data_IF_194708272243
#
_entry.id   IF_194708272243
#
_cell.length_a   1.000
_cell.length_b   1.000
_cell.length_c   1.000
_cell.angle_alpha   90.00
_cell.angle_beta   90.00
_cell.angle_gamma   90.00
#
_symmetry.space_group_name_H-M   'P 1'
#
loop_
_entity.id
_entity.type
_entity.pdbx_description
1 polymer ?
#
# COMPACT_ATOMS: atom_id res chain seq x y z
N UNK A 1 -4.10 -12.18 -11.08
CA UNK A 1 -4.36 -12.67 -9.45
C UNK A 1 -2.77 -13.29 -9.11
N UNK A 2 -2.82 -12.34 -8.22
CA UNK A 2 -1.10 -12.92 -7.21
C UNK A 2 -1.55 -14.19 -6.93
N UNK A 3 -0.57 -15.16 -6.73
CA UNK A 3 -0.32 -15.91 -6.57
C UNK A 3 -0.52 -16.51 -5.13
N UNK A 4 -0.99 -17.30 -4.76
CA UNK A 4 -1.54 -17.62 -3.43
C UNK A 4 -0.43 -17.73 -2.55
N UNK A 5 1.16 -18.03 -2.67
CA UNK A 5 2.07 -17.84 -2.12
C UNK A 5 3.24 -16.43 -2.20
N UNK A 6 2.12 -15.68 -2.55
CA UNK A 6 2.81 -14.36 -2.51
C UNK A 6 2.17 -13.20 -1.58
N UNK A 7 1.22 -13.67 -1.11
CA UNK A 7 0.49 -13.40 -0.22
C UNK A 7 1.65 -13.10 1.21
N UNK A 8 1.42 -14.67 1.98
CA UNK A 8 2.04 -14.88 2.93
C UNK A 8 3.43 -14.31 2.89
N UNK A 9 4.53 -14.48 1.71
CA UNK A 9 5.79 -13.66 1.82
C UNK A 9 5.88 -12.46 2.13
N UNK A 10 4.78 -11.98 1.69
CA UNK A 10 4.54 -10.20 1.65
C UNK A 10 4.11 -9.67 3.58
N UNK A 11 3.32 -10.90 4.07
CA UNK A 11 3.35 -10.10 5.58
C UNK A 11 4.25 -10.71 6.16
N UNK A 12 5.29 -11.64 5.88
CA UNK A 12 6.65 -11.92 6.65
C UNK A 12 7.36 -10.90 6.36
N UNK A 13 7.68 -10.06 5.26
CA UNK A 13 8.61 -9.29 5.13
C UNK A 13 8.37 -7.82 5.53
N UNK A 14 6.87 -7.62 5.98
CA UNK A 14 6.56 -6.68 6.68
C UNK A 14 6.12 -6.90 8.17
N UNK A 15 6.53 -8.14 9.13
CA UNK A 15 6.40 -8.63 9.91
C UNK A 15 8.52 -8.88 10.58
N UNK A 16 9.31 -8.75 9.31
CA UNK A 16 10.50 -9.46 9.79
C UNK A 16 11.27 -7.51 9.72
N UNK A 17 10.44 -6.75 8.86
CA UNK A 17 11.06 -4.97 8.62
C UNK A 17 10.75 -4.43 9.82
N UNK A 18 9.68 -5.13 10.00
CA UNK A 18 8.78 -4.24 11.56
C UNK A 18 9.98 -4.31 13.02
N UNK A 19 10.15 -6.32 12.89
CA UNK A 19 11.24 -6.72 14.28
C UNK A 19 12.76 -5.39 13.68
N UNK A 20 13.16 -5.78 12.71
CA UNK A 20 14.30 -4.69 12.45
C UNK A 20 14.29 -3.32 12.77
N UNK A 21 13.04 -2.22 12.35
CA UNK A 21 12.96 -1.62 13.09
C UNK A 21 12.50 -0.83 14.08
N UNK A 22 12.00 -2.08 14.87
CA UNK A 22 11.45 -1.64 16.31
C UNK A 22 12.83 -2.31 17.45
N UNK A 23 13.97 -3.01 16.91
CA UNK A 23 15.07 -3.43 17.36
C UNK A 23 14.69 -4.82 18.13
N UNK A 24 13.70 -5.49 17.58
CA UNK A 24 13.53 -6.87 18.32
C UNK A 24 14.68 -7.76 18.54
N UNK A 25 14.75 -8.25 19.60
CA UNK A 25 15.80 -9.40 19.20
C UNK A 25 15.50 -10.85 18.43
N UNK A 26 16.47 -11.08 17.42
CA UNK A 26 16.06 -12.09 16.72
C UNK A 26 16.87 -13.17 17.43
N UNK A 27 16.83 -13.45 18.84
CA UNK A 27 17.25 -14.60 19.47
C UNK A 27 16.72 -15.17 20.35
N UNK A 28 15.09 -14.74 20.85
CA UNK A 28 14.60 -15.50 21.33
C UNK A 28 14.02 -16.69 21.49
N UNK A 29 13.41 -17.39 22.37
CA UNK A 29 13.14 -18.76 22.37
C UNK A 29 12.21 -19.16 21.48
N UNK A 30 11.52 -18.88 20.64
CA UNK A 30 10.58 -18.92 19.81
C UNK A 30 11.85 -18.76 18.01
N UNK A 31 12.58 -17.49 18.30
CA UNK A 31 13.52 -17.35 17.39
C UNK A 31 14.60 -18.77 16.75
N UNK A 32 14.78 -19.45 18.07
CA UNK A 32 15.79 -20.07 17.64
C UNK A 32 15.19 -21.84 16.87
N UNK A 33 14.17 -21.59 16.79
CA UNK A 33 13.70 -22.71 15.74
C UNK A 33 12.33 -22.30 15.16
N UNK A 34 12.40 -20.81 14.51
CA UNK A 34 11.25 -20.33 13.76
C UNK A 34 12.15 -20.73 12.52
N UNK A 35 10.97 -21.78 11.76
CA UNK A 35 11.52 -21.76 10.23
C UNK A 35 9.86 -21.42 9.52
N UNK A 36 10.12 -20.88 7.94
CA UNK A 36 9.15 -20.44 7.37
C UNK A 36 8.80 -21.76 6.97
N UNK A 37 6.96 -21.42 6.11
CA UNK A 37 6.35 -22.63 5.53
C UNK A 37 7.28 -23.10 4.52
N UNK A 38 7.60 -23.63 3.85
CA UNK A 38 8.45 -24.62 2.74
C UNK A 38 8.03 -23.51 1.62
N UNK A 39 6.64 -23.75 0.93
CA UNK A 39 6.00 -23.31 0.29
C UNK A 39 6.31 -21.34 0.06
N UNK A 40 6.41 -20.82 0.80
CA UNK A 40 6.95 -19.54 1.58
C UNK A 40 8.08 -19.13 1.21
N UNK A 41 9.41 -20.23 2.09
CA UNK A 41 10.63 -20.05 2.14
C UNK A 41 10.84 -20.33 0.52
N UNK A 42 10.65 -21.02 0.05
CA UNK A 42 10.73 -21.39 -1.48
C UNK A 42 10.25 -19.77 -2.44
N UNK A 43 9.56 -19.46 -2.05
CA UNK A 43 9.48 -18.06 -2.75
C UNK A 43 10.25 -17.01 -2.31
N UNK A 44 10.16 -16.89 -1.58
CA UNK A 44 11.26 -15.65 -0.86
C UNK A 44 13.10 -16.54 -1.57
N UNK A 45 13.31 -17.27 -1.44
CA UNK A 45 14.12 -18.42 -1.38
C UNK A 45 14.87 -17.50 -3.72
N UNK A 46 13.92 -17.83 -4.39
CA UNK A 46 13.31 -17.03 -5.38
C UNK A 46 13.64 -15.59 -5.91
N UNK A 47 12.86 -15.37 -4.65
CA UNK A 47 13.50 -13.46 -4.99
C UNK A 47 14.57 -13.31 -4.26
N UNK A 48 15.41 -13.99 -4.02
CA UNK A 48 17.01 -13.63 -3.06
C UNK A 48 17.57 -14.18 -4.25
N UNK A 49 17.79 -15.13 -4.73
CA UNK A 49 18.74 -15.62 -6.04
C UNK A 49 18.49 -14.49 -6.80
N UNK A 50 17.10 -14.65 -7.45
CA UNK A 50 16.77 -13.08 -8.34
C UNK A 50 18.24 -12.05 -8.29
N UNK A 51 18.13 -11.68 -6.93
CA UNK A 51 18.22 -10.08 -6.45
C UNK A 51 20.36 -10.59 -6.46
N UNK A 52 20.91 -11.68 -6.61
CA UNK A 52 22.15 -11.70 -6.50
C UNK A 52 22.99 -12.98 -5.00
N UNK A 53 21.76 -12.87 -4.35
CA UNK A 53 22.11 -14.14 -3.38
C UNK A 53 22.89 -15.46 -3.98
N UNK A 54 23.81 -16.18 -3.60
CA UNK A 54 24.08 -17.31 -3.86
C UNK A 54 22.83 -18.22 -2.63
N UNK A 55 23.06 -19.83 -3.43
CA UNK A 55 22.05 -20.39 -2.00
C UNK A 55 22.79 -20.88 -0.79
N UNK A 56 23.88 -20.52 -0.42
CA UNK A 56 23.95 -20.37 1.33
C UNK A 56 23.71 -19.18 1.58
N UNK A 57 23.68 -17.90 0.57
CA UNK A 57 23.39 -16.52 1.56
C UNK A 57 21.63 -16.76 1.28
N UNK A 58 21.30 -17.08 0.57
CA UNK A 58 19.85 -17.28 0.66
C UNK A 58 19.36 -18.25 1.77
N UNK A 59 19.72 -19.16 2.11
CA UNK A 59 19.75 -20.33 3.39
C UNK A 59 19.64 -19.49 4.40
N UNK A 60 20.97 -18.74 4.66
CA UNK A 60 21.34 -17.86 5.78
C UNK A 60 20.01 -16.41 6.05
N UNK A 61 19.72 -15.98 4.94
CA UNK A 61 19.13 -15.20 5.13
C UNK A 61 17.39 -15.62 5.25
N UNK A 62 17.22 -16.60 4.98
CA UNK A 62 15.76 -17.65 5.18
C UNK A 62 15.87 -17.44 6.56
N UNK A 63 16.61 -18.06 7.51
CA UNK A 63 16.83 -18.06 8.76
C UNK A 63 16.75 -16.81 9.92
N UNK A 64 17.21 -15.78 9.19
CA UNK A 64 17.18 -14.29 9.71
C UNK A 64 15.94 -14.17 9.82
N UNK A 65 15.17 -14.13 8.32
CA UNK A 65 13.66 -13.91 8.31
C UNK A 65 13.06 -14.46 9.01
N UNK A 66 13.55 -15.84 9.23
CA UNK A 66 11.73 -16.60 9.99
C UNK A 66 12.24 -16.12 11.61
N UNK A 67 13.38 -15.90 12.00
CA UNK A 67 13.54 -15.60 13.41
C UNK A 67 12.91 -14.00 13.42
N UNK A 68 13.14 -12.95 12.33
CA UNK A 68 12.23 -11.67 13.12
C UNK A 68 11.25 -11.80 12.74
N UNK A 69 10.22 -12.71 11.84
CA UNK A 69 9.22 -12.24 11.80
C UNK A 69 8.51 -12.92 12.94
N UNK A 70 8.93 -13.98 13.80
CA UNK A 70 8.83 -14.66 14.65
C UNK A 70 8.93 -13.34 15.70
N UNK A 71 9.84 -12.68 16.05
CA UNK A 71 10.05 -11.66 17.15
C UNK A 71 8.78 -11.08 17.41
N UNK A 72 8.56 -10.71 15.50
CA UNK A 72 7.25 -9.38 15.35
C UNK A 72 5.99 -10.06 16.22
N UNK A 73 5.71 -11.54 15.81
CA UNK A 73 4.45 -12.16 15.74
C UNK A 73 4.32 -12.55 17.39
N UNK A 74 5.57 -12.56 17.93
CA UNK A 74 5.16 -12.17 19.70
C UNK A 74 4.64 -11.53 20.11
N UNK A 75 5.46 -10.15 19.80
CA UNK A 75 5.22 -8.48 19.97
C UNK A 75 3.98 -8.38 19.89
N UNK A 76 3.40 -8.67 18.51
CA UNK A 76 1.71 -8.42 18.16
C UNK A 76 0.51 -9.16 18.79
N UNK A 77 0.97 -10.83 19.09
CA UNK A 77 0.08 -11.48 19.79
C UNK A 77 -0.05 -10.66 21.57
N UNK A 78 0.97 -10.48 21.91
CA UNK A 78 1.29 -9.84 23.31
C UNK A 78 0.12 -8.34 23.20
N UNK A 79 0.03 -8.39 21.66
CA UNK A 79 -0.70 -6.58 21.86
C UNK A 79 0.16 -4.98 22.48
N UNK A 80 1.23 -5.68 22.05
CA UNK A 80 2.54 -4.51 22.34
C UNK A 80 3.39 -3.94 21.37
N UNK A 81 2.75 -4.22 19.97
CA UNK A 81 3.36 -3.91 18.56
C UNK A 81 2.80 -2.65 18.52
N UNK A 82 3.93 -1.65 18.26
CA UNK A 82 3.36 -0.31 17.88
C UNK A 82 2.98 0.20 16.33
N UNK A 83 2.50 1.09 15.55
CA UNK A 83 2.13 1.58 14.48
C UNK A 83 3.30 1.54 13.73
N UNK A 84 3.16 0.78 12.53
CA UNK A 84 4.50 0.66 11.45
C UNK A 84 3.59 1.62 10.02
N UNK A 85 4.29 3.19 9.87
CA UNK A 85 4.03 3.65 8.55
C UNK A 85 4.80 3.33 7.19
N UNK A 86 4.29 3.35 6.52
CA UNK A 86 5.16 2.91 4.85
C UNK A 86 6.01 3.29 4.95
N UNK A 87 6.20 4.79 5.51
CA UNK A 87 7.65 5.73 4.87
C UNK A 87 8.59 4.89 5.97
N UNK A 88 8.41 4.30 7.48
CA UNK A 88 9.14 3.70 8.19
C UNK A 88 10.00 2.64 7.18
N UNK A 89 8.58 1.21 6.83
CA UNK A 89 8.47 0.61 5.96
C UNK A 89 9.58 0.27 5.26
N UNK A 90 9.59 1.50 4.42
CA UNK A 90 10.19 1.30 2.87
C UNK A 90 11.66 1.55 3.08
N UNK A 91 12.02 3.11 4.18
CA UNK A 91 13.28 3.26 4.74
C UNK A 91 13.86 1.96 5.99
N UNK A 92 13.42 1.23 6.35
CA UNK A 92 13.85 -0.16 6.77
C UNK A 92 13.98 -1.20 5.65
N UNK A 93 13.07 -1.29 4.89
CA UNK A 93 13.52 -2.22 3.73
C UNK A 93 14.92 -1.22 2.45
N UNK A 94 15.11 -0.51 2.37
CA UNK A 94 15.73 0.76 1.93
C UNK A 94 17.70 0.16 2.94
N UNK A 95 17.34 0.14 4.31
CA UNK A 95 18.76 -0.15 4.69
C UNK A 95 18.81 -1.69 4.67
N UNK A 96 17.85 -2.48 5.16
CA UNK A 96 18.20 -3.81 4.64
C UNK A 96 19.03 -4.10 3.38
N UNK A 97 18.17 -3.87 2.06
CA UNK A 97 18.85 -4.19 0.57
C UNK A 97 20.31 -3.51 0.29
N UNK A 98 20.81 -2.35 1.08
CA UNK A 98 22.07 -1.58 1.27
C UNK A 98 23.19 -2.68 2.29
N UNK A 99 22.58 -2.98 2.79
CA UNK A 99 23.39 -3.81 4.07
C UNK A 99 23.81 -4.79 3.38
N UNK A 100 23.00 -5.92 2.53
CA UNK A 100 22.64 -7.20 1.71
C UNK A 100 23.75 -6.94 0.36
N UNK A 101 24.02 -5.47 -0.01
CA UNK A 101 24.41 -5.52 -1.26
C UNK A 101 23.31 -5.66 -2.42
N UNK A 102 22.30 -6.12 -2.13
CA UNK A 102 21.10 -6.43 -3.15
C UNK A 102 20.40 -5.03 -3.82
N UNK A 103 20.64 -4.84 -5.01
CA UNK A 103 19.65 -4.10 -5.72
C UNK A 103 18.70 -4.22 -5.69
N UNK A 104 18.03 -2.86 -5.35
CA UNK A 104 16.59 -2.77 -5.46
C UNK A 104 15.95 -2.57 -7.22
N UNK A 105 15.99 -3.84 -7.76
CA UNK A 105 15.52 -3.57 -9.30
C UNK A 105 14.20 -3.21 -8.93
N UNK A 106 13.63 -2.54 -10.38
CA UNK A 106 12.31 -2.57 -10.51
C UNK A 106 11.36 -3.68 -11.14
N UNK A 107 10.49 -3.61 -10.04
CA UNK A 107 9.68 -5.44 -10.69
C UNK A 107 8.73 -6.19 -9.24
N UNK A 108 7.85 -6.23 -9.44
CA UNK A 108 6.69 -7.23 -8.78
C UNK A 108 7.22 -8.33 -8.13
N UNK A 109 8.66 -8.76 -7.98
CA UNK A 109 9.42 -9.97 -7.79
C UNK A 109 10.90 -9.68 -7.00
N UNK A 110 11.29 -8.02 -6.15
CA UNK A 110 11.97 -8.06 -5.42
C UNK A 110 11.66 -8.19 -4.01
N UNK A 111 12.45 -9.06 -3.57
CA UNK A 111 12.48 -8.82 -1.50
C UNK A 111 12.98 -7.92 -1.29
N UNK A 112 13.19 -7.17 0.09
CA UNK A 112 11.58 -7.26 0.64
C UNK A 112 10.88 -6.91 -0.41
N UNK A 113 9.19 -6.96 -0.95
CA UNK A 113 8.12 -5.94 -1.69
C UNK A 113 8.04 -4.27 -1.16
N UNK A 114 7.84 -3.53 -2.19
CA UNK A 114 7.56 -2.09 -1.61
C UNK A 114 6.48 -2.06 -0.71
N UNK A 115 6.66 -1.23 -0.16
CA UNK A 115 4.81 -0.59 0.40
C UNK A 115 3.72 -0.79 -0.37
N UNK A 116 3.32 -0.31 -1.61
CA UNK A 116 2.96 -0.29 -2.73
C UNK A 116 2.41 -1.82 -3.02
N UNK A 117 3.44 -3.16 -3.24
CA UNK A 117 3.69 -4.28 -3.28
C UNK A 117 2.30 -5.05 -2.00
N UNK A 118 3.26 -4.54 -0.85
CA UNK A 118 2.25 -5.22 0.19
C UNK A 118 1.00 -4.55 0.63
N UNK A 119 0.51 -2.77 0.11
CA UNK A 119 -0.76 -2.52 0.28
C UNK A 119 -1.54 -3.41 -0.72
N UNK A 120 -1.61 -3.70 -2.14
CA UNK A 120 -1.64 -4.56 -3.14
C UNK A 120 -2.35 -5.80 -2.78
N UNK A 121 -1.40 -6.25 -1.87
CA UNK A 121 -1.48 -7.95 -1.78
C UNK A 121 -2.67 -7.95 -0.64
N UNK A 122 -1.95 -7.41 0.68
CA UNK A 122 -2.70 -7.68 1.78
C UNK A 122 -3.83 -6.34 2.12
N UNK A 123 -4.01 -5.10 1.95
CA UNK A 123 -4.33 -4.04 2.18
C UNK A 123 -5.85 -3.75 1.05
N UNK A 124 -5.72 -4.19 0.32
CA UNK A 124 -6.70 -4.47 -0.94
C UNK A 124 -6.47 -2.88 -1.52
N UNK A 125 -5.11 -2.44 -1.45
CA UNK A 125 -4.59 -1.23 -2.36
C UNK A 125 -4.59 0.08 -0.81
N UNK A 126 -4.69 0.13 0.55
CA UNK A 126 -4.18 0.68 1.73
C UNK A 126 -3.40 -0.02 2.26
N UNK A 127 -3.05 0.87 3.46
CA UNK A 127 -1.74 0.53 3.87
C UNK A 127 -2.09 0.08 5.37
N UNK A 128 -3.06 1.00 6.34
CA UNK A 128 -3.69 0.70 7.19
C UNK A 128 -4.83 -0.90 7.44
N UNK A 129 -4.82 -0.90 6.06
CA UNK A 129 -5.61 -2.60 6.11
C UNK A 129 -4.42 -3.36 5.97
N UNK A 130 -3.27 -3.32 5.38
CA UNK A 130 -2.18 -4.45 5.37
C UNK A 130 -1.67 -4.21 6.78
N UNK A 131 -1.21 -3.11 7.59
CA UNK A 131 -1.14 -3.70 8.90
C UNK A 131 -2.02 -4.16 9.91
N UNK A 132 -3.51 -3.77 9.64
CA UNK A 132 -4.48 -4.64 10.62
C UNK A 132 -4.80 -5.89 10.07
N UNK A 133 -4.23 -6.44 8.41
CA UNK A 133 -4.26 -7.80 8.15
C UNK A 133 -3.08 -8.86 8.54
N UNK A 134 -1.71 -8.16 9.49
CA UNK A 134 -0.59 -8.88 9.49
C UNK A 134 -0.43 -8.62 10.99
N UNK A 135 -1.77 -8.04 11.80
CA UNK A 135 -1.64 -8.45 12.91
C UNK A 135 -1.20 -6.48 13.97
N UNK A 136 -0.65 -5.91 13.18
CA UNK A 136 0.08 -4.46 13.35
C UNK A 136 -1.17 -3.30 13.51
N UNK A 137 -1.31 -2.54 14.87
CA UNK A 137 -2.39 -1.59 14.94
C UNK A 137 -2.28 -0.66 13.72
N UNK A 138 -3.18 -0.09 13.02
CA UNK A 138 -3.45 1.00 11.77
C UNK A 138 -2.80 1.80 12.44
N UNK A 139 -1.76 2.85 11.79
CA UNK A 139 -1.50 4.30 12.59
C UNK A 139 -2.98 5.05 12.21
N UNK A 140 -2.96 5.73 12.82
CA UNK A 140 -4.29 6.80 12.54
C UNK A 140 -4.26 7.91 12.19
N UNK A 141 -3.05 7.95 11.39
CA UNK A 141 -2.20 8.54 10.34
C UNK A 141 -2.04 8.07 8.88
N UNK A 142 -2.88 7.83 8.31
CA UNK A 142 -3.04 7.60 6.64
C UNK A 142 -4.06 8.09 6.23
N UNK A 143 -4.34 7.73 4.68
CA UNK A 143 -5.52 7.84 3.88
C UNK A 143 -7.16 7.27 4.57
N UNK A 144 -7.64 8.07 5.14
CA UNK A 144 -9.30 7.44 5.73
C UNK A 144 -9.89 6.73 4.72
N UNK A 145 -9.91 5.37 4.59
CA UNK A 145 -11.14 4.77 3.92
C UNK A 145 -12.25 6.10 3.53
N UNK A 146 -12.59 6.48 1.88
CA UNK A 146 -13.54 7.49 1.78
C UNK A 146 -13.00 8.83 2.03
N UNK A 147 -12.22 9.39 2.62
CA UNK A 147 -11.64 10.48 2.62
C UNK A 147 -11.24 11.38 1.51
N UNK A 148 -12.21 11.17 0.15
CA UNK A 148 -11.99 11.86 -1.19
C UNK A 148 -11.83 13.47 -0.57
N UNK A 149 -10.80 14.15 -0.85
CA UNK A 149 -11.11 15.94 -1.29
C UNK A 149 -12.18 16.21 -1.64
N UNK A 150 -12.99 15.56 -1.83
CA UNK A 150 -14.26 16.20 -2.36
C UNK A 150 -15.25 15.00 -1.54
N UNK A 151 -16.19 15.49 -0.90
CA UNK A 151 -17.68 15.22 -0.46
C UNK A 151 -18.36 15.21 -1.69
N UNK A 152 -19.30 14.06 -1.59
CA UNK A 152 -20.62 14.16 -2.50
C UNK A 152 -21.38 15.35 -2.79
N UNK A 153 -21.32 16.01 -2.29
CA UNK A 153 -21.83 17.25 -2.42
C UNK A 153 -21.11 18.06 -2.86
N UNK A 154 -20.04 18.14 -3.13
CA UNK A 154 -19.17 18.84 -3.98
C UNK A 154 -18.97 18.65 -5.50
N UNK A 155 -19.07 17.24 -5.18
CA UNK A 155 -19.54 16.85 -7.11
C UNK A 155 -20.80 16.57 -7.28
N UNK A 156 -21.92 17.44 -7.07
CA UNK A 156 -23.31 17.69 -7.64
C UNK A 156 -22.60 19.38 -7.72
N UNK A 157 -22.18 19.79 -6.65
CA UNK A 157 -21.43 21.23 -6.77
C UNK A 157 -21.16 21.61 -8.33
N UNK A 158 -19.97 21.23 -7.98
CA UNK A 158 -19.10 20.82 -9.49
C UNK A 158 -19.63 20.76 -10.98
N UNK A 159 -21.14 19.97 -10.63
CA UNK A 159 -21.41 19.63 -11.82
C UNK A 159 -22.28 20.93 -12.38
N UNK A 160 -22.96 21.39 -11.43
CA UNK A 160 -23.81 22.18 -11.44
C UNK A 160 -23.13 23.51 -11.95
N UNK A 161 -21.90 24.09 -11.20
CA UNK A 161 -21.28 25.48 -11.47
C UNK A 161 -20.69 24.85 -12.90
N UNK A 162 -20.11 23.87 -13.24
CA UNK A 162 -19.92 23.40 -15.04
C UNK A 162 -20.82 23.86 -15.86
N UNK A 163 -22.01 23.52 -15.56
CA UNK A 163 -23.76 23.15 -16.42
C UNK A 163 -23.63 24.62 -16.15
N UNK A 164 -23.62 25.38 -15.00
CA UNK A 164 -24.27 26.67 -15.26
C UNK A 164 -23.18 28.06 -16.54
N UNK A 165 -21.81 27.57 -16.26
CA UNK A 165 -20.46 28.05 -16.90
C UNK A 165 -20.71 27.82 -18.65
N UNK A 166 -20.96 26.47 -18.92
CA UNK A 166 -20.78 25.54 -19.99
C UNK A 166 -21.80 25.16 -20.96
N UNK A 167 -22.89 25.28 -20.24
CA UNK A 167 -24.48 25.04 -20.49
C UNK A 167 -24.73 23.17 -20.39
N UNK A 168 -25.69 22.44 -20.31
CA UNK A 168 -26.26 21.65 -20.42
C UNK A 168 -26.05 20.24 -21.06
N UNK A 169 -25.58 21.07 -22.64
CA UNK A 169 -25.01 20.14 -23.59
C UNK A 169 -23.56 20.34 -23.75
N UNK A 170 -22.71 20.83 -22.84
CA UNK A 170 -21.05 20.64 -22.38
C UNK A 170 -20.80 18.99 -22.51
N UNK A 171 -19.89 18.75 -23.72
CA UNK A 171 -19.37 17.45 -23.73
C UNK A 171 -18.34 17.08 -22.78
N UNK A 172 -18.42 15.95 -22.00
CA UNK A 172 -16.83 15.22 -21.02
C UNK A 172 -15.55 16.25 -21.17
N UNK A 173 -15.60 16.35 -22.78
CA UNK A 173 -13.85 17.15 -22.81
C UNK A 173 -13.67 18.44 -22.71
N UNK A 174 -15.08 19.20 -22.12
CA UNK A 174 -14.54 20.41 -21.68
C UNK A 174 -14.86 20.62 -20.31
N UNK A 175 -15.01 19.71 -19.68
CA UNK A 175 -14.51 19.61 -18.27
C UNK A 175 -13.85 19.67 -17.51
N UNK A 176 -12.44 19.20 -18.10
CA UNK A 176 -11.22 19.11 -17.83
C UNK A 176 -10.46 20.54 -17.70
N UNK A 177 -10.26 21.13 -18.90
CA UNK A 177 -10.15 22.57 -18.69
C UNK A 177 -10.41 23.14 -18.16
N UNK A 178 -12.31 23.34 -17.40
CA UNK A 178 -13.37 24.26 -17.08
C UNK A 178 -12.25 24.23 -14.92
N UNK A 179 -12.14 23.05 -15.28
CA UNK A 179 -11.86 22.24 -13.32
C UNK A 179 -10.61 22.96 -13.33
N UNK A 180 -9.49 22.71 -14.36
CA UNK A 180 -8.21 23.49 -14.54
C UNK A 180 -8.42 24.88 -13.97
N UNK A 181 -9.35 25.97 -14.86
CA UNK A 181 -9.20 27.62 -14.58
C UNK A 181 -9.96 27.37 -13.18
N UNK A 182 -11.17 26.73 -12.56
CA UNK A 182 -11.67 26.58 -11.34
C UNK A 182 -10.22 26.24 -10.48
N UNK A 183 -9.47 25.74 -10.86
CA UNK A 183 -8.39 25.21 -9.53
C UNK A 183 -7.53 26.29 -9.78
N UNK A 184 -6.78 27.24 -10.80
CA UNK A 184 -5.93 28.14 -10.93
C UNK A 184 -7.36 29.67 -10.16
N UNK A 185 -7.75 29.96 -9.75
CA UNK A 185 -9.17 30.43 -9.03
C UNK A 185 -9.03 30.18 -7.74
N UNK A 186 -8.33 29.27 -7.04
CA UNK A 186 -8.49 29.08 -5.90
C UNK A 186 -9.74 28.16 -5.56
N UNK A 187 -10.33 27.58 -6.35
CA UNK A 187 -11.55 26.48 -6.31
C UNK A 187 -11.06 25.62 -6.92
N UNK A 188 -10.81 24.60 -6.17
CA UNK A 188 -10.37 23.18 -6.96
C UNK A 188 -11.26 22.13 -6.71
N UNK A 189 -11.64 21.73 -7.61
CA UNK A 189 -12.79 20.88 -8.67
C UNK A 189 -12.51 19.70 -8.49
N UNK A 190 -13.23 18.42 -8.40
CA UNK A 190 -12.72 17.11 -8.83
C UNK A 190 -12.34 16.61 -9.96
N UNK A 191 -11.95 15.96 -10.55
CA UNK A 191 -11.26 15.59 -11.69
C UNK A 191 -12.50 15.00 -12.42
N UNK A 192 -12.77 14.92 -13.83
CA UNK A 192 -14.19 14.50 -14.88
C UNK A 192 -13.75 12.50 -14.35
N UNK A 193 -12.65 11.93 -14.31
CA UNK A 193 -12.45 10.52 -14.11
C UNK A 193 -13.23 10.16 -12.67
N UNK A 194 -13.37 11.27 -11.77
CA UNK A 194 -13.61 11.11 -10.39
C UNK A 194 -15.31 11.29 -10.35
N UNK A 195 -15.57 12.26 -11.12
CA UNK A 195 -16.95 12.66 -11.32
C UNK A 195 -17.77 11.38 -11.94
N UNK A 196 -17.55 10.94 -12.86
CA UNK A 196 -17.61 9.90 -13.65
C UNK A 196 -18.04 8.74 -12.51
N UNK A 197 -16.84 8.43 -11.62
CA UNK A 197 -16.67 7.12 -11.21
C UNK A 197 -17.55 7.39 -9.89
N UNK A 198 -18.03 8.66 -9.36
CA UNK A 198 -19.28 8.79 -8.37
C UNK A 198 -20.51 8.78 -8.71
N UNK A 199 -20.99 9.44 -10.28
CA UNK A 199 -21.92 8.95 -10.59
C UNK A 199 -22.34 7.96 -11.73
N UNK A 200 -21.36 7.05 -11.68
CA UNK A 200 -21.44 6.10 -12.83
C UNK A 200 -21.47 6.40 -14.36
N UNK A 201 -21.91 7.92 -14.93
CA UNK A 201 -21.73 8.08 -15.72
C UNK A 201 -21.86 9.82 -16.06
N UNK A 202 -21.53 9.91 -17.42
CA UNK A 202 -21.22 11.71 -17.42
C UNK A 202 -22.84 11.90 -17.50
N UNK A 203 -24.07 10.99 -18.16
CA UNK A 203 -25.35 11.53 -18.17
C UNK A 203 -25.87 11.92 -16.57
N UNK A 204 -25.54 10.78 -16.29
CA UNK A 204 -25.73 10.85 -14.02
C UNK A 204 -25.65 11.80 -13.94
N UNK A 205 -24.32 12.06 -14.07
CA UNK A 205 -23.40 13.31 -13.58
C UNK A 205 -24.12 14.65 -13.98
N UNK A 206 -24.83 15.23 -14.88
CA UNK A 206 -25.18 16.09 -15.61
C UNK A 206 -26.90 16.41 -15.32
N UNK A 207 -27.06 15.02 -14.82
CA UNK A 207 -28.88 15.11 -13.99
C UNK A 207 -28.45 15.39 -12.66
N UNK A 208 -27.32 15.09 -12.24
CA UNK A 208 -27.08 15.44 -10.38
C UNK A 208 -26.84 16.71 -10.60
N UNK A 209 -26.29 17.35 -11.33
CA UNK A 209 -25.95 19.08 -11.14
C UNK A 209 -26.84 20.16 -12.37
N UNK A 210 -27.97 19.82 -12.52
CA UNK A 210 -29.08 20.26 -13.11
C UNK A 210 -29.82 20.84 -12.28
N UNK A 211 -30.32 22.87 -12.52
CA UNK A 211 -31.32 22.87 -11.96
C UNK A 211 -32.50 22.40 -11.80
N UNK A 212 -32.95 22.24 -10.42
CA UNK A 212 -34.24 21.72 -9.77
C UNK A 212 -35.29 22.65 -10.43
#
# INVERSE_FOLDING_TARGET
>A
MPSPQTVPAAATAVRFLYAAGAGLPSAGPEAAGAALPEAEARVIRAALVRQGADQAQAEALLSELAAGAAAAAEVIAAGEASPLSAEAYDAARAAWLTAHGMSARSGLRTWPPTSQTVRALLGAQYWNDAMTAVGLPASGRGRQRGNTRFSAADYAEAMHDFLAAAGSSAPFAAYAPWAKGEASAGRPRPSGAAVRKQFGSWSAAKAAGAPR
#
